data_IF_289722286816
#
_entry.id   IF_289722286816
#
_cell.length_a   1.000
_cell.length_b   1.000
_cell.length_c   1.000
_cell.angle_alpha   90.00
_cell.angle_beta   90.00
_cell.angle_gamma   90.00
#
_symmetry.space_group_name_H-M   'P 1'
#
loop_
_entity.id
_entity.type
_entity.pdbx_description
1 polymer ?
#
# COMPACT_ATOMS: atom_id res chain seq x y z
N UNK A 1 23.73 7.40 7.16
CA UNK A 1 22.75 8.12 6.92
C UNK A 1 24.01 9.16 5.93
N UNK A 2 23.10 10.17 4.78
CA UNK A 2 23.15 11.75 4.65
C UNK A 2 23.10 12.36 5.59
N UNK A 3 23.14 13.03 6.20
CA UNK A 3 22.84 14.34 7.18
C UNK A 3 22.01 15.05 6.68
N UNK A 4 20.76 14.88 5.62
CA UNK A 4 20.47 16.15 4.83
C UNK A 4 18.83 16.24 5.81
N UNK A 5 18.39 17.20 5.99
CA UNK A 5 16.93 17.35 6.59
C UNK A 5 16.23 17.77 4.89
N UNK A 6 14.98 16.74 4.55
CA UNK A 6 14.31 16.99 3.79
C UNK A 6 12.62 17.28 4.33
N UNK A 7 11.66 18.33 3.30
CA UNK A 7 10.48 17.70 4.00
C UNK A 7 10.13 16.62 2.56
N UNK A 8 8.88 15.37 3.42
CA UNK A 8 9.05 14.45 2.80
C UNK A 8 7.65 14.41 1.75
N UNK A 9 7.57 14.13 0.81
CA UNK A 9 6.32 13.49 0.11
C UNK A 9 6.55 12.08 -0.60
N UNK A 10 7.34 11.44 0.28
CA UNK A 10 6.99 9.93 0.27
C UNK A 10 6.41 9.76 1.45
N UNK A 11 5.51 8.57 0.81
CA UNK A 11 4.60 8.18 1.68
C UNK A 11 5.36 7.05 2.73
N UNK A 12 6.78 6.93 2.92
CA UNK A 12 7.67 5.76 3.48
C UNK A 12 7.57 6.63 4.29
N UNK A 13 7.72 5.67 5.72
CA UNK A 13 8.04 5.93 7.14
C UNK A 13 9.58 5.88 7.09
N UNK A 14 9.89 6.89 8.24
CA UNK A 14 11.58 6.67 8.33
C UNK A 14 11.78 5.43 9.84
N UNK A 15 12.20 4.07 9.43
CA UNK A 15 12.46 3.13 9.64
C UNK A 15 12.87 3.16 10.70
N UNK A 16 14.05 3.66 11.39
CA UNK A 16 14.89 4.07 12.17
C UNK A 16 14.12 5.27 12.94
N UNK A 17 13.97 5.83 12.86
CA UNK A 17 12.68 7.00 14.04
C UNK A 17 11.84 6.67 14.36
N UNK A 18 10.51 6.07 13.74
CA UNK A 18 9.22 5.75 13.90
C UNK A 18 8.62 4.74 14.49
N UNK A 19 9.76 3.48 15.02
CA UNK A 19 9.05 2.30 15.73
C UNK A 19 7.56 1.47 15.44
N UNK A 20 7.58 1.35 13.97
CA UNK A 20 6.22 0.77 13.74
C UNK A 20 4.84 1.18 13.91
N UNK A 21 4.96 2.85 13.96
CA UNK A 21 3.51 3.29 14.28
C UNK A 21 2.60 2.67 13.23
N UNK A 22 2.88 2.61 12.13
CA UNK A 22 2.23 1.90 11.05
C UNK A 22 2.81 1.11 9.87
N UNK A 23 3.22 0.10 10.41
CA UNK A 23 4.19 -1.08 9.12
C UNK A 23 3.25 -1.81 8.85
N UNK A 24 3.74 -1.08 6.88
CA UNK A 24 2.90 -1.53 6.02
C UNK A 24 4.36 -1.79 4.89
N UNK A 25 4.03 -2.71 4.37
CA UNK A 25 4.68 -2.68 2.67
C UNK A 25 3.53 -2.00 1.72
N UNK A 26 4.16 -1.40 0.73
CA UNK A 26 3.60 -1.32 -0.51
C UNK A 26 4.32 -1.93 -1.37
N UNK A 27 3.75 -3.04 -2.80
CA UNK A 27 4.42 -3.52 -3.90
C UNK A 27 3.79 -3.32 -5.39
N UNK A 28 4.51 -3.47 -6.00
CA UNK A 28 4.23 -3.32 -7.38
C UNK A 28 4.88 -4.09 -8.30
N UNK A 29 4.07 -4.69 -9.30
CA UNK A 29 4.73 -4.92 -10.68
C UNK A 29 4.32 -4.47 -11.68
N UNK A 30 4.15 -4.77 -12.90
CA UNK A 30 3.97 -4.29 -14.32
C UNK A 30 2.47 -4.48 -14.34
N UNK A 31 1.50 -4.93 -13.55
CA UNK A 31 -0.15 -5.91 -13.72
C UNK A 31 -0.49 -5.63 -12.33
N UNK A 32 0.01 -5.43 -11.40
CA UNK A 32 -0.38 -5.45 -9.90
C UNK A 32 0.05 -4.51 -9.16
N UNK A 33 -0.76 -4.48 -8.13
CA UNK A 33 -0.27 -3.19 -7.39
C UNK A 33 -0.29 -4.42 -5.64
N UNK A 34 -0.02 -4.11 -4.81
CA UNK A 34 -0.34 -5.12 -3.76
C UNK A 34 0.31 -3.88 -2.11
N UNK A 35 -0.72 -4.44 -1.47
CA UNK A 35 -0.61 -3.83 -0.16
C UNK A 35 -0.42 -4.40 0.95
N UNK A 36 0.61 -5.06 1.81
CA UNK A 36 0.28 -6.10 3.04
C UNK A 36 0.48 -5.06 4.53
N UNK A 37 -0.53 -5.54 5.76
CA UNK A 37 -0.39 -4.59 6.83
C UNK A 37 -0.83 -6.06 7.34
N UNK A 38 -0.62 -6.29 9.33
CA UNK A 38 -1.22 -7.38 9.77
C UNK A 38 -1.19 -8.75 9.40
N UNK A 39 0.07 -9.45 8.61
CA UNK A 39 -0.20 -10.55 7.65
C UNK A 39 -1.23 -10.67 6.69
N UNK A 40 -1.70 -9.96 6.23
CA UNK A 40 -2.70 -9.69 5.22
C UNK A 40 -2.34 -9.05 4.15
N UNK A 41 -2.06 -9.59 2.40
CA UNK A 41 -1.90 -8.86 1.50
C UNK A 41 -3.28 -8.50 0.88
N UNK A 42 -3.24 -7.60 0.29
CA UNK A 42 -4.54 -6.77 -0.96
C UNK A 42 -3.34 -6.85 -2.19
N UNK A 43 -4.18 -7.65 -2.99
CA UNK A 43 -3.58 -7.71 -4.19
C UNK A 43 -4.99 -6.73 -5.50
N UNK A 44 -4.10 -5.77 -5.97
CA UNK A 44 -4.77 -4.82 -7.31
C UNK A 44 -4.77 -5.34 -8.17
N UNK A 45 -5.82 -5.47 -9.36
CA UNK A 45 -5.38 -6.05 -10.72
C UNK A 45 -6.41 -5.08 -11.73
N UNK A 46 -6.43 -5.17 -13.09
CA UNK A 46 -7.42 -4.54 -13.62
C UNK A 46 -8.50 -5.49 -13.70
N UNK A 47 -9.34 -4.74 -13.91
CA UNK A 47 -10.97 -4.73 -13.85
C UNK A 47 -11.41 -5.36 -12.60
N UNK A 48 -10.99 -4.17 -11.87
CA UNK A 48 -11.19 -4.47 -10.01
C UNK A 48 -11.12 -5.46 -9.48
N UNK A 49 -10.77 -5.98 -10.12
CA UNK A 49 -10.26 -7.64 -9.23
C UNK A 49 -9.22 -7.28 -8.18
N UNK A 50 -9.96 -8.25 -6.85
CA UNK A 50 -9.22 -7.74 -5.95
C UNK A 50 -9.34 -9.45 -5.23
N UNK A 51 -7.57 -9.59 -4.92
CA UNK A 51 -7.82 -10.70 -3.97
C UNK A 51 -7.27 -10.17 -2.49
N UNK A 52 -7.50 -11.05 -0.93
CA UNK A 52 -6.95 -11.00 0.14
C UNK A 52 -6.29 -12.28 0.56
N UNK A 53 -5.49 -12.12 0.79
CA UNK A 53 -4.16 -13.23 1.00
C UNK A 53 -3.49 -12.88 2.61
N UNK A 54 -3.42 -14.11 3.11
CA UNK A 54 -2.75 -14.44 4.35
C UNK A 54 -1.38 -14.57 3.61
N UNK A 55 -0.24 -13.46 4.40
CA UNK A 55 0.61 -13.56 3.66
C UNK A 55 1.67 -14.23 4.17
N UNK A 56 1.60 -15.13 4.91
CA UNK A 56 2.75 -16.39 5.61
C UNK A 56 2.24 -17.86 4.75
N UNK A 57 0.76 -17.92 4.53
CA UNK A 57 0.49 -19.26 3.64
C UNK A 57 0.10 -19.04 1.57
N UNK A 58 -0.23 -18.20 1.98
CA UNK A 58 -0.78 -17.80 0.27
C UNK A 58 -2.33 -17.80 0.22
N UNK A 59 -2.99 -18.24 1.35
CA UNK A 59 -4.26 -18.92 0.73
C UNK A 59 -5.19 -17.41 0.74
N UNK A 60 -6.12 -17.47 0.04
CA UNK A 60 -7.52 -16.72 0.36
C UNK A 60 -8.04 -16.51 1.31
N UNK A 61 -8.20 -15.48 1.78
CA UNK A 61 -9.03 -14.77 2.91
C UNK A 61 -10.38 -14.33 2.24
N UNK A 62 -11.61 -14.55 3.79
CA UNK A 62 -12.97 -13.76 2.85
C UNK A 62 -12.69 -12.07 2.90
N UNK A 63 -12.66 -11.46 1.62
CA UNK A 63 -13.28 -10.23 1.52
C UNK A 63 -13.91 -9.09 2.49
N UNK A 64 -14.88 -10.02 2.96
CA UNK A 64 -16.28 -9.22 3.30
C UNK A 64 -15.85 -9.42 4.76
N UNK A 65 -14.78 -9.51 5.15
CA UNK A 65 -14.65 -9.40 6.57
C UNK A 65 -14.27 -7.88 6.85
N UNK A 66 -14.64 -7.19 8.17
CA UNK A 66 -14.29 -5.92 8.43
C UNK A 66 -12.78 -5.14 8.22
N UNK A 67 -12.16 -6.02 8.67
CA UNK A 67 -10.92 -5.65 8.74
C UNK A 67 -10.56 -5.84 7.02
N UNK A 68 -10.84 -6.89 6.23
CA UNK A 68 -10.39 -7.22 5.08
C UNK A 68 -10.28 -5.71 4.30
N UNK A 69 -11.85 -5.57 4.33
CA UNK A 69 -12.42 -4.21 3.79
C UNK A 69 -11.82 -3.01 4.10
N UNK A 70 -11.67 -2.60 4.88
CA UNK A 70 -10.38 -1.65 5.69
C UNK A 70 -9.17 -1.62 5.02
N UNK A 71 -8.54 -2.97 4.90
CA UNK A 71 -7.20 -3.30 4.07
C UNK A 71 -7.37 -2.71 2.71
N UNK A 72 -8.17 -2.91 2.32
CA UNK A 72 -9.09 -3.25 0.68
C UNK A 72 -8.82 -1.44 0.34
N UNK A 73 -9.53 -0.53 0.95
CA UNK A 73 -9.70 0.93 0.97
C UNK A 73 -8.66 1.27 1.37
N UNK A 74 -7.61 1.13 1.95
CA UNK A 74 -6.63 1.48 2.23
C UNK A 74 -5.55 1.69 1.02
N UNK A 75 -5.24 -0.03 0.72
CA UNK A 75 -4.87 -0.48 -0.83
C UNK A 75 -5.28 0.73 -1.30
N UNK A 76 -6.61 0.82 -1.90
CA UNK A 76 -6.83 1.87 -3.10
C UNK A 76 -6.62 3.17 -2.95
N UNK A 77 -6.75 3.88 -1.51
CA UNK A 77 -6.05 5.17 -0.89
C UNK A 77 -4.75 5.29 -1.59
N UNK A 78 -3.87 4.35 -1.53
CA UNK A 78 -2.66 4.97 -1.49
C UNK A 78 -2.34 4.92 -2.52
N UNK A 79 -2.79 4.39 -3.87
CA UNK A 79 -2.73 3.99 -5.19
C UNK A 79 -2.99 5.00 -6.09
N UNK A 80 -4.41 5.77 -5.58
CA UNK A 80 -5.02 6.58 -6.37
C UNK A 80 -4.18 7.52 -5.90
N UNK A 81 -3.98 7.78 -4.49
CA UNK A 81 -3.23 8.96 -4.43
C UNK A 81 -1.92 9.22 -5.03
N UNK A 82 -1.19 8.22 -5.09
CA UNK A 82 0.22 8.05 -5.32
C UNK A 82 -0.05 8.96 -7.27
N UNK A 83 -1.34 8.09 -8.32
CA UNK A 83 -1.61 8.37 -9.25
C UNK A 83 -1.80 10.18 -9.62
N UNK A 84 -2.69 10.73 -8.52
CA UNK A 84 -3.09 12.06 -8.27
C UNK A 84 -2.10 13.01 -8.04
N UNK A 85 -0.71 12.73 -7.56
CA UNK A 85 0.53 13.59 -6.89
C UNK A 85 0.98 13.39 -8.47
N UNK A 86 1.18 12.34 -9.09
CA UNK A 86 1.77 12.06 -10.73
C UNK A 86 1.35 12.74 -11.71
N UNK A 87 -0.54 12.87 -11.77
CA UNK A 87 -0.32 13.80 -12.46
C UNK A 87 -0.50 15.08 -12.90
N UNK A 88 -1.13 15.56 -10.94
CA UNK A 88 -0.81 17.27 -10.75
C UNK A 88 0.79 17.70 -11.70
N UNK A 89 1.62 16.61 -11.24
CA UNK A 89 3.15 17.12 -11.23
C UNK A 89 3.42 17.00 -12.76
N UNK A 90 2.94 15.96 -13.34
CA UNK A 90 2.72 16.14 -14.96
C UNK A 90 1.74 17.32 -15.70
N UNK A 91 0.98 17.86 -14.73
CA UNK A 91 0.92 19.01 -15.72
C UNK A 91 1.39 20.56 -15.52
N UNK A 92 2.65 20.40 -14.80
CA UNK A 92 3.43 21.73 -13.77
C UNK A 92 4.62 21.85 -15.25
#
# INVERSE_FOLDING_TARGET
>A
MLNFNYDSYFFGEDILNEQGRHQRTLMANYLTVGYMQDNVVVELSPNQRVNVLDATTGENLNKDTIKSRHLIDEAIAYYEMATDLLDKRSMR
#
